data_IF_980595845314
#
_entry.id   IF_980595845314
#
_cell.length_a   1.000
_cell.length_b   1.000
_cell.length_c   1.000
_cell.angle_alpha   90.00
_cell.angle_beta   90.00
_cell.angle_gamma   90.00
#
_symmetry.space_group_name_H-M   'P 1'
#
loop_
_entity.id
_entity.type
_entity.pdbx_description
1 polymer ?
#
# COMPACT_ATOMS: atom_id res chain seq x y z
N UNK A 1 -16.81 -9.15 -5.32
CA UNK A 1 -17.56 -7.67 -5.45
C UNK A 1 -17.18 -7.02 -6.92
N UNK A 2 -17.58 -5.77 -7.40
CA UNK A 2 -17.31 -5.39 -8.49
C UNK A 2 -16.36 -5.35 -9.38
N UNK A 3 -14.86 -5.58 -8.73
CA UNK A 3 -13.80 -5.32 -9.54
C UNK A 3 -13.44 -5.96 -10.68
N UNK A 4 -13.35 -5.84 -11.56
CA UNK A 4 -12.63 -6.52 -12.83
C UNK A 4 -11.39 -6.60 -13.19
N UNK A 5 -10.75 -7.64 -13.55
CA UNK A 5 -9.42 -7.74 -14.68
C UNK A 5 -10.10 -7.55 -15.73
N UNK A 6 -8.93 -6.85 -16.18
CA UNK A 6 -9.39 -6.99 -18.04
C UNK A 6 -7.71 -7.09 -18.72
N UNK A 7 -7.85 -7.99 -19.33
CA UNK A 7 -6.31 -9.11 -19.73
C UNK A 7 -6.36 -7.74 -21.37
N UNK A 8 -4.69 -7.86 -21.00
CA UNK A 8 -4.40 -6.70 -22.35
C UNK A 8 -3.30 -7.49 -23.03
N UNK A 9 -3.46 -7.43 -24.55
CA UNK A 9 -2.58 -8.37 -24.91
C UNK A 9 -2.09 -7.08 -25.65
N UNK A 10 -0.97 -6.50 -25.89
CA UNK A 10 -0.41 -5.47 -26.60
C UNK A 10 1.13 -5.65 -27.34
N UNK A 11 1.18 -6.77 -27.53
CA UNK A 11 2.58 -7.82 -28.93
C UNK A 11 2.42 -7.17 -29.90
N UNK A 12 1.34 -6.88 -30.89
CA UNK A 12 0.74 -6.21 -31.88
C UNK A 12 0.13 -4.48 -31.96
N UNK A 13 0.47 -3.93 -30.69
CA UNK A 13 -0.18 -2.76 -30.81
C UNK A 13 0.84 -1.79 -30.58
N UNK A 14 0.91 -0.71 -31.30
CA UNK A 14 1.98 0.76 -30.99
C UNK A 14 1.09 1.48 -30.58
N UNK A 15 0.13 1.58 -30.91
CA UNK A 15 -0.93 3.02 -30.43
C UNK A 15 -0.63 3.27 -29.41
N UNK A 16 -1.48 4.87 -28.96
CA UNK A 16 -0.93 5.70 -27.75
C UNK A 16 -1.34 5.02 -26.29
N UNK A 17 -2.27 4.68 -26.90
CA UNK A 17 -3.12 3.58 -25.64
C UNK A 17 -4.11 2.57 -25.18
N UNK A 18 -5.21 2.56 -26.04
CA UNK A 18 -5.64 1.22 -26.35
C UNK A 18 -6.66 2.04 -28.09
N UNK A 19 -7.28 1.03 -28.75
CA UNK A 19 -8.05 1.50 -29.83
C UNK A 19 -9.18 1.83 -29.60
N UNK A 20 -9.85 2.95 -30.13
CA UNK A 20 -10.19 4.26 -29.94
C UNK A 20 -9.82 5.57 -29.47
N UNK A 21 -8.86 5.36 -28.82
CA UNK A 21 -8.27 6.29 -27.59
C UNK A 21 -7.46 7.12 -29.50
N UNK A 22 -7.21 8.44 -28.88
CA UNK A 22 -6.24 9.92 -29.76
C UNK A 22 -5.13 10.49 -28.53
N UNK A 23 -3.78 10.53 -28.83
CA UNK A 23 -2.99 10.81 -28.22
C UNK A 23 -3.63 12.65 -28.13
N UNK A 24 -3.31 13.07 -26.53
CA UNK A 24 -3.72 14.25 -26.06
C UNK A 24 -2.49 14.45 -25.29
N UNK A 25 -2.23 16.04 -25.53
CA UNK A 25 -1.02 17.02 -24.39
C UNK A 25 -1.88 17.59 -23.61
N UNK A 26 -1.50 17.71 -22.18
CA UNK A 26 -2.22 18.48 -21.20
C UNK A 26 -2.04 19.94 -21.61
N UNK A 27 -2.29 21.06 -21.25
CA UNK A 27 -1.71 22.57 -21.06
C UNK A 27 -1.33 22.68 -19.72
N UNK A 28 -1.00 21.73 -18.93
CA UNK A 28 -0.47 22.21 -17.80
C UNK A 28 0.94 22.08 -17.23
N UNK A 29 1.21 23.08 -17.10
CA UNK A 29 2.78 23.77 -16.31
C UNK A 29 3.44 23.59 -15.08
N UNK A 30 3.99 22.18 -15.17
CA UNK A 30 4.74 22.15 -14.04
C UNK A 30 5.32 23.62 -13.08
N UNK A 31 5.36 23.17 -11.82
CA UNK A 31 6.01 24.55 -10.85
C UNK A 31 7.24 24.27 -11.21
N UNK A 32 7.84 25.12 -11.22
CA UNK A 32 9.65 25.17 -11.09
C UNK A 32 10.06 24.26 -10.27
N UNK A 33 10.79 23.31 -10.78
CA UNK A 33 11.03 22.91 -9.69
C UNK A 33 11.03 21.39 -10.01
N UNK A 34 9.91 21.07 -10.37
CA UNK A 34 8.56 20.23 -9.70
C UNK A 34 9.68 18.54 -10.31
N UNK A 35 9.54 17.46 -10.27
CA UNK A 35 10.18 16.24 -10.78
C UNK A 35 9.50 15.90 -12.15
N UNK A 36 10.29 15.46 -13.09
CA UNK A 36 9.91 14.69 -14.06
C UNK A 36 8.84 13.95 -14.13
N UNK A 37 9.14 13.15 -12.81
CA UNK A 37 7.60 11.92 -12.74
C UNK A 37 7.99 11.41 -11.62
N UNK A 38 6.80 11.48 -10.26
CA UNK A 38 6.97 11.23 -9.14
C UNK A 38 6.68 9.69 -8.76
N UNK A 39 6.23 8.83 -9.83
CA UNK A 39 6.10 7.16 -9.23
C UNK A 39 6.46 6.44 -10.50
N UNK A 40 7.16 5.60 -10.96
CA UNK A 40 7.76 4.74 -12.27
C UNK A 40 6.82 3.61 -12.64
N UNK A 41 5.95 2.98 -11.28
CA UNK A 41 5.03 1.29 -11.66
C UNK A 41 3.85 1.49 -10.60
N UNK A 42 3.01 0.57 -10.54
CA UNK A 42 2.18 -0.06 -9.76
C UNK A 42 3.47 -0.75 -9.10
N UNK A 43 3.19 -1.26 -7.97
CA UNK A 43 3.99 -2.22 -7.54
C UNK A 43 3.69 -2.95 -6.71
N UNK A 44 2.30 -2.80 -6.21
CA UNK A 44 1.20 -3.86 -5.72
C UNK A 44 -0.35 -3.22 -5.71
N UNK A 45 -1.58 -3.95 -5.45
CA UNK A 45 -2.67 -3.36 -4.97
C UNK A 45 -3.90 -4.36 -4.05
N UNK A 46 -3.57 -3.68 -2.88
CA UNK A 46 -4.12 -4.47 -1.86
C UNK A 46 -5.95 -4.30 -2.00
N UNK A 47 -6.69 -5.54 -1.84
CA UNK A 47 -7.66 -6.17 -2.00
C UNK A 47 -8.60 -6.21 -0.55
N UNK A 48 -9.25 -5.46 0.18
CA UNK A 48 -10.23 -6.14 1.38
C UNK A 48 -11.40 -6.69 0.94
N UNK A 49 -11.56 -7.64 1.75
CA UNK A 49 -12.44 -8.93 1.51
C UNK A 49 -13.37 -9.16 2.72
N UNK A 50 -14.22 -9.68 2.67
CA UNK A 50 -15.31 -10.14 3.90
C UNK A 50 -14.63 -11.24 4.70
N UNK A 51 -15.10 -11.28 6.03
CA UNK A 51 -14.89 -11.93 6.59
C UNK A 51 -14.90 -13.66 6.52
N UNK A 52 -14.11 -15.05 6.47
CA UNK A 52 -14.17 -15.71 5.92
C UNK A 52 -13.84 -16.04 4.57
N UNK A 53 -13.65 -14.80 3.44
CA UNK A 53 -13.82 -14.74 2.57
C UNK A 53 -12.48 -15.14 1.77
N UNK A 54 -11.37 -14.35 2.66
CA UNK A 54 -10.16 -14.53 2.29
C UNK A 54 -9.17 -15.75 1.25
N UNK A 55 -9.50 -17.22 1.75
CA UNK A 55 -9.55 -18.13 1.16
C UNK A 55 -10.03 -18.29 -0.06
N UNK A 56 -11.48 -17.77 -0.34
CA UNK A 56 -12.18 -17.64 -1.65
C UNK A 56 -11.23 -17.18 -2.27
N UNK A 57 -11.17 -16.03 -2.30
CA UNK A 57 -10.17 -15.12 -3.45
C UNK A 57 -9.36 -15.24 -3.33
N UNK A 58 -7.96 -15.72 -2.71
CA UNK A 58 -6.95 -16.62 -2.67
C UNK A 58 -6.88 -17.84 -4.07
N UNK A 59 -8.15 -18.55 -3.35
CA UNK A 59 -8.83 -19.50 -4.17
C UNK A 59 -8.92 -19.33 -6.04
N UNK A 60 -9.96 -18.21 -5.60
CA UNK A 60 -9.90 -17.52 -7.03
C UNK A 60 -8.92 -17.23 -7.95
N UNK A 61 -7.63 -16.79 -7.73
CA UNK A 61 -6.45 -16.50 -7.65
C UNK A 61 -5.51 -17.18 -8.38
N UNK A 62 -5.58 -18.15 -7.49
CA UNK A 62 -4.67 -19.58 -8.13
C UNK A 62 -5.21 -20.20 -8.99
N UNK A 63 -6.81 -20.77 -9.11
CA UNK A 63 -7.18 -21.76 -10.28
C UNK A 63 -7.79 -20.63 -11.49
N UNK A 64 -7.96 -19.29 -11.30
CA UNK A 64 -7.84 -18.79 -12.41
C UNK A 64 -6.74 -18.01 -13.35
N UNK A 65 -6.37 -17.52 -12.14
CA UNK A 65 -5.34 -16.68 -13.10
C UNK A 65 -3.55 -17.44 -13.14
N UNK A 66 -3.60 -18.95 -12.37
CA UNK A 66 -2.53 -18.84 -12.25
C UNK A 66 -1.50 -18.70 -11.05
N UNK A 67 -1.83 -18.13 -10.15
CA UNK A 67 -0.76 -17.05 -9.12
C UNK A 67 -0.61 -18.16 -7.94
N UNK A 68 0.61 -17.93 -7.44
CA UNK A 68 0.92 -18.68 -6.45
C UNK A 68 0.93 -17.78 -4.85
N UNK A 69 0.60 -18.45 -4.10
CA UNK A 69 0.69 -17.48 -2.64
C UNK A 69 2.35 -17.36 -2.22
N UNK A 70 2.33 -15.99 -1.71
CA UNK A 70 3.76 -15.73 -1.86
C UNK A 70 4.31 -15.29 -0.67
N UNK A 71 3.32 -14.52 0.46
CA UNK A 71 3.06 -14.74 1.90
C UNK A 71 2.07 -14.73 2.71
N UNK A 72 1.80 -15.26 4.06
CA UNK A 72 0.91 -15.10 5.10
C UNK A 72 0.98 -14.06 6.12
N UNK A 73 0.32 -13.61 6.82
CA UNK A 73 0.31 -13.23 7.49
C UNK A 73 -1.14 -13.46 8.63
N UNK A 74 -1.08 -14.47 9.21
CA UNK A 74 -2.60 -14.94 10.22
C UNK A 74 -2.24 -14.66 11.82
N UNK A 75 -3.14 -14.88 12.36
CA UNK A 75 -3.53 -14.48 14.07
C UNK A 75 -2.94 -13.32 14.12
N UNK A 76 -2.57 -13.08 15.51
CA UNK A 76 -1.65 -11.97 16.16
C UNK A 76 -0.64 -11.38 15.41
N UNK A 77 -0.43 -11.79 13.82
CA UNK A 77 0.76 -11.21 13.29
C UNK A 77 0.51 -9.89 12.82
N UNK A 78 -0.10 -9.11 13.03
CA UNK A 78 -0.90 -7.76 12.45
C UNK A 78 -2.29 -7.74 13.56
N UNK A 79 -2.02 -7.19 14.95
CA UNK A 79 -2.80 -6.66 15.70
C UNK A 79 -2.12 -5.75 16.30
N UNK A 80 -3.17 -4.47 17.07
CA UNK A 80 -3.03 -3.70 17.83
C UNK A 80 -3.52 -4.20 19.41
N UNK A 81 -3.64 -3.22 20.33
CA UNK A 81 -4.42 -3.47 21.29
C UNK A 81 -5.88 -3.83 21.28
N UNK A 82 -6.10 -3.30 20.10
CA UNK A 82 -7.93 -3.07 19.92
C UNK A 82 -8.34 -3.68 18.64
N UNK A 83 -7.51 -3.91 17.63
CA UNK A 83 -8.17 -4.48 16.60
C UNK A 83 -6.95 -5.20 15.50
N UNK A 84 -7.15 -6.07 14.55
CA UNK A 84 -6.56 -7.37 14.02
C UNK A 84 -7.14 -7.12 12.30
N UNK A 85 -5.95 -8.11 11.54
CA UNK A 85 -6.37 -8.39 10.52
C UNK A 85 -5.62 -9.42 10.13
N UNK A 86 -6.33 -10.26 9.17
CA UNK A 86 -5.42 -11.33 8.14
C UNK A 86 -4.91 -10.86 6.86
N UNK A 87 -3.83 -11.08 6.65
CA UNK A 87 -3.27 -10.93 5.13
C UNK A 87 -2.60 -11.81 3.83
N UNK A 88 -3.13 -12.44 3.29
CA UNK A 88 -2.47 -13.28 2.09
C UNK A 88 -2.34 -12.52 1.10
N UNK A 89 -1.03 -12.73 0.26
CA UNK A 89 -0.74 -12.35 -0.71
C UNK A 89 -0.23 -12.88 -2.00
N UNK A 90 -1.24 -13.14 -2.85
CA UNK A 90 -1.03 -13.44 -4.56
C UNK A 90 -0.14 -13.00 -5.33
N UNK A 91 0.77 -13.75 -5.70
CA UNK A 91 1.69 -13.24 -7.05
C UNK A 91 1.89 -14.21 -7.96
N UNK A 92 1.37 -13.24 -9.89
CA UNK A 92 2.32 -13.95 -10.87
C UNK A 92 3.20 -14.69 -10.88
N UNK A 93 3.81 -15.50 -11.47
CA UNK A 93 5.07 -16.34 -11.69
C UNK A 93 6.11 -16.09 -11.59
N UNK A 94 6.22 -14.77 -12.13
CA UNK A 94 7.64 -13.74 -12.01
C UNK A 94 7.40 -12.95 -11.20
N UNK A 95 6.46 -12.69 -9.84
CA UNK A 95 6.30 -11.49 -9.14
C UNK A 95 5.49 -10.11 -9.30
N UNK A 96 5.48 -9.96 -10.39
CA UNK A 96 5.82 -8.45 -10.86
C UNK A 96 4.08 -8.21 -10.51
N UNK A 97 3.16 -9.16 -10.33
CA UNK A 97 1.83 -8.32 -10.37
C UNK A 97 1.41 -9.28 -8.97
N UNK A 98 1.04 -8.72 -7.65
CA UNK A 98 1.00 -9.04 -6.51
C UNK A 98 -0.25 -8.36 -5.79
N UNK A 99 -0.87 -9.14 -5.17
CA UNK A 99 -2.49 -8.69 -4.44
C UNK A 99 -2.11 -9.07 -3.33
N UNK A 100 -2.00 -8.27 -2.33
CA UNK A 100 -2.14 -8.62 -0.76
C UNK A 100 -3.74 -8.71 -0.65
N UNK A 101 -4.30 -9.62 -0.11
CA UNK A 101 -5.80 -10.13 0.30
C UNK A 101 -5.90 -9.82 1.62
N UNK A 102 -6.83 -8.90 2.50
CA UNK A 102 -6.84 -8.61 3.85
C UNK A 102 -8.38 -9.08 4.05
N UNK A 103 -8.50 -9.89 4.87
CA UNK A 103 -10.17 -9.84 5.74
C UNK A 103 -9.65 -9.44 7.52
N UNK A 104 -10.80 -8.98 7.92
CA UNK A 104 -10.56 -8.42 9.27
C UNK A 104 -10.47 -9.60 10.06
N UNK A 105 -9.84 -9.37 11.04
CA UNK A 105 -9.95 -10.77 12.40
C UNK A 105 -10.72 -10.77 13.81
N UNK A 106 -11.47 -10.71 13.86
CA UNK A 106 -11.93 -11.10 15.61
C UNK A 106 -10.96 -10.20 16.68
N UNK A 107 -11.54 -9.21 17.19
CA UNK A 107 -10.72 -8.29 18.23
C UNK A 107 -11.75 -7.33 18.95
N UNK A 108 -11.40 -6.64 19.88
CA UNK A 108 -11.99 -6.21 20.96
C UNK A 108 -12.61 -4.62 20.28
N UNK A 109 -12.15 -4.03 19.20
CA UNK A 109 -13.33 -3.40 18.36
C UNK A 109 -13.23 -3.52 17.38
N UNK A 110 -13.82 -2.58 16.43
CA UNK A 110 -13.64 -2.81 14.89
C UNK A 110 -12.84 -2.94 14.11
N UNK A 111 -12.79 -3.60 13.19
CA UNK A 111 -11.72 -3.91 12.26
C UNK A 111 -11.20 -2.48 11.27
N UNK A 112 -10.09 -1.69 11.00
CA UNK A 112 -10.63 -0.53 9.86
C UNK A 112 -10.85 -1.35 8.44
N UNK A 113 -10.72 -3.02 8.15
CA UNK A 113 -11.24 -3.34 7.25
C UNK A 113 -12.52 -3.80 7.16
N UNK A 114 -13.70 -3.85 8.19
CA UNK A 114 -14.85 -3.70 8.37
C UNK A 114 -15.44 -2.22 7.99
N UNK A 115 -14.34 -1.60 8.73
CA UNK A 115 -15.06 0.00 7.99
C UNK A 115 -14.79 0.38 6.72
N UNK A 116 -13.86 -0.38 6.15
CA UNK A 116 -13.40 -0.08 4.87
C UNK A 116 -14.84 -0.79 3.89
N UNK A 117 -15.45 -2.22 4.10
CA UNK A 117 -16.16 -2.97 3.77
C UNK A 117 -17.86 -2.22 3.63
N UNK A 118 -17.66 -1.59 4.91
CA UNK A 118 -19.61 -0.39 5.09
C UNK A 118 -19.25 0.93 4.40
N UNK A 119 -17.97 1.64 4.50
CA UNK A 119 -18.37 2.64 3.51
C UNK A 119 -17.89 2.32 2.05
N UNK A 120 -17.26 1.64 1.44
CA UNK A 120 -16.90 0.96 0.22
C UNK A 120 -18.34 0.14 -0.80
N UNK A 121 -18.89 -0.36 0.52
CA UNK A 121 -20.01 -1.43 0.05
C UNK A 121 -19.87 -2.56 -0.61
N UNK A 122 -18.89 -3.47 -0.07
CA UNK A 122 -18.24 -4.53 -0.30
C UNK A 122 -16.88 -4.75 -0.50
N UNK A 123 -16.15 -5.79 -0.92
CA UNK A 123 -14.52 -5.80 -0.96
C UNK A 123 -14.42 -5.44 -2.37
N UNK A 124 -13.43 -5.03 -2.42
CA UNK A 124 -12.55 -3.53 -3.44
C UNK A 124 -11.43 -3.32 -2.78
N UNK A 125 -10.66 -2.64 -3.78
CA UNK A 125 -9.37 -2.19 -3.82
C UNK A 125 -9.44 -1.06 -2.62
N UNK A 126 -8.26 -1.22 -1.64
CA UNK A 126 -7.99 -0.25 -0.69
C UNK A 126 -7.03 0.62 -1.04
N UNK A 127 -5.75 0.11 -1.11
CA UNK A 127 -4.87 0.67 -1.67
C UNK A 127 -4.29 0.37 -2.83
N UNK A 128 -3.32 1.13 -3.91
CA UNK A 128 -2.38 1.17 -5.02
C UNK A 128 -0.90 1.86 -4.42
N UNK A 129 -0.26 0.73 -4.12
CA UNK A 129 1.42 1.17 -3.86
C UNK A 129 1.93 1.68 -5.43
N UNK A 130 2.31 2.85 -5.47
CA UNK A 130 3.18 3.31 -6.94
C UNK A 130 4.63 3.14 -6.17
N UNK A 131 5.34 2.63 -6.89
CA UNK A 131 7.13 2.68 -7.15
C UNK A 131 7.61 3.83 -7.13
N UNK A 132 8.53 4.38 -6.29
CA UNK A 132 9.52 5.42 -6.96
C UNK A 132 10.78 5.51 -6.50
N UNK A 133 11.58 5.84 -7.38
CA UNK A 133 12.92 5.54 -6.81
C UNK A 133 13.95 6.76 -5.91
N UNK A 134 12.85 7.43 -5.64
CA UNK A 134 12.94 8.58 -4.68
C UNK A 134 12.03 9.17 -3.72
N UNK A 135 11.90 8.34 -2.90
CA UNK A 135 10.91 8.37 -1.93
C UNK A 135 10.99 10.30 -1.41
N UNK A 136 11.66 10.46 -0.72
CA UNK A 136 11.47 11.47 -0.24
C UNK A 136 11.68 12.92 -1.25
N UNK A 137 12.17 12.70 -1.97
CA UNK A 137 11.67 14.56 -2.74
C UNK A 137 10.32 13.67 -3.46
N UNK A 138 9.55 13.07 -3.55
CA UNK A 138 8.32 12.38 -4.26
C UNK A 138 7.87 12.96 -2.77
N UNK A 139 7.45 12.78 -1.73
CA UNK A 139 6.36 13.04 -0.31
C UNK A 139 6.63 14.85 -0.40
N UNK A 140 8.16 14.93 -0.48
CA UNK A 140 7.90 16.62 -0.65
C UNK A 140 7.31 17.08 -1.91
N UNK A 141 7.42 16.98 -3.05
CA UNK A 141 6.92 17.64 -4.40
C UNK A 141 5.37 17.14 -3.94
N UNK A 142 4.60 15.70 -3.28
CA UNK A 142 3.37 15.44 -3.63
C UNK A 142 2.94 16.30 -2.22
N UNK A 143 3.56 16.69 -0.87
CA UNK A 143 2.82 17.40 -0.09
C UNK A 143 2.82 18.95 -0.57
N UNK A 144 3.95 19.64 -1.48
CA UNK A 144 3.80 21.16 -1.91
C UNK A 144 2.48 20.95 -2.83
N UNK A 145 2.24 19.87 -3.69
CA UNK A 145 0.97 19.95 -4.29
C UNK A 145 -0.59 19.38 -3.58
N UNK A 146 -0.10 19.61 -2.28
CA UNK A 146 -1.54 19.39 -1.02
C UNK A 146 -1.95 18.26 -0.68
N UNK A 147 -1.26 16.92 -1.36
CA UNK A 147 -1.54 15.59 -0.90
C UNK A 147 -1.27 15.31 0.61
N UNK A 148 -2.44 15.16 1.44
CA UNK A 148 -1.78 15.05 2.83
C UNK A 148 -1.53 13.42 3.37
N UNK A 149 -1.11 12.93 4.40
CA UNK A 149 -0.17 11.10 4.66
C UNK A 149 -0.55 11.31 5.48
N UNK A 150 -0.47 9.98 5.91
CA UNK A 150 -0.83 9.21 7.28
C UNK A 150 0.09 9.46 8.39
N UNK A 151 -0.05 9.82 9.68
CA UNK A 151 0.89 10.42 10.46
C UNK A 151 1.30 9.13 10.88
N UNK A 152 2.59 8.93 11.41
CA UNK A 152 3.65 7.95 11.64
C UNK A 152 3.74 8.60 13.52
N UNK A 153 3.79 8.11 14.51
CA UNK A 153 4.21 8.69 15.74
C UNK A 153 6.06 8.53 16.13
N UNK A 154 6.37 9.68 16.39
CA UNK A 154 7.96 9.71 16.60
C UNK A 154 8.11 8.09 17.37
N UNK A 155 7.51 7.81 18.62
CA UNK A 155 7.89 6.62 18.94
C UNK A 155 8.36 5.59 18.12
N UNK A 156 8.02 5.56 17.09
CA UNK A 156 7.93 4.37 16.11
C UNK A 156 9.48 4.93 15.48
N UNK A 157 10.28 5.50 15.06
CA UNK A 157 11.74 5.96 14.94
C UNK A 157 12.49 5.78 15.83
N UNK A 158 12.01 6.07 17.25
CA UNK A 158 12.89 5.96 18.43
C UNK A 158 13.10 4.33 19.05
N UNK A 159 12.03 3.42 18.38
CA UNK A 159 12.25 2.21 18.53
C UNK A 159 13.76 1.45 18.48
N UNK A 160 14.11 0.79 19.47
CA UNK A 160 16.06 0.04 19.57
C UNK A 160 15.71 -0.84 18.96
N UNK A 161 14.57 -1.74 18.89
CA UNK A 161 14.37 -3.18 18.07
C UNK A 161 14.20 -2.88 16.59
N UNK A 162 13.23 -1.12 15.92
CA UNK A 162 13.04 -1.04 14.68
C UNK A 162 14.91 -0.71 14.06
N UNK A 163 15.47 0.16 15.21
CA UNK A 163 16.86 0.72 14.65
C UNK A 163 17.90 -0.32 14.78
N UNK A 164 17.96 -1.57 15.62
CA UNK A 164 18.90 -2.38 15.05
C UNK A 164 18.55 -3.36 14.06
N UNK A 165 17.28 -3.38 13.64
CA UNK A 165 16.77 -4.04 12.42
C UNK A 165 17.31 -3.17 11.26
N UNK A 166 16.83 -2.40 10.98
CA UNK A 166 17.00 -1.70 9.60
C UNK A 166 18.46 -1.49 9.41
N UNK A 167 19.79 -1.36 10.27
CA UNK A 167 21.18 -0.83 9.96
C UNK A 167 21.32 -0.16 9.19
N UNK A 168 22.10 -0.28 8.08
CA UNK A 168 22.04 1.39 7.37
C UNK A 168 21.02 1.14 6.51
N UNK A 169 20.79 2.27 5.75
CA UNK A 169 20.08 3.03 5.11
C UNK A 169 20.55 4.23 4.06
N UNK A 170 20.05 4.71 3.13
CA UNK A 170 20.56 5.57 2.03
C UNK A 170 20.37 6.76 2.63
N UNK A 171 19.73 7.31 3.78
CA UNK A 171 19.70 8.27 4.18
C UNK A 171 19.57 8.42 5.94
N UNK A 172 19.88 9.36 7.13
CA UNK A 172 19.67 9.05 8.39
C UNK A 172 18.41 8.86 8.56
N UNK A 173 17.69 8.29 9.76
CA UNK A 173 16.18 7.94 10.12
C UNK A 173 15.64 9.48 10.16
N UNK A 174 16.44 10.22 10.81
CA UNK A 174 15.90 11.37 11.10
C UNK A 174 15.02 11.79 9.95
N UNK A 175 15.94 11.85 8.42
CA UNK A 175 15.37 12.43 7.30
C UNK A 175 14.06 11.34 7.02
N UNK A 176 14.04 10.23 7.76
CA UNK A 176 12.82 9.70 7.48
C UNK A 176 11.75 9.98 8.44
N UNK A 177 11.76 10.24 9.19
CA UNK A 177 11.28 10.78 10.70
C UNK A 177 10.33 12.03 10.21
N UNK A 178 11.43 12.82 9.66
CA UNK A 178 10.85 14.58 9.57
C UNK A 178 9.81 14.33 8.16
N UNK A 179 10.00 13.05 7.71
CA UNK A 179 8.73 13.11 6.78
C UNK A 179 7.47 12.16 6.98
N UNK A 180 7.99 11.17 7.78
CA UNK A 180 6.50 10.06 8.31
C UNK A 180 6.94 8.77 7.54
N UNK A 181 8.20 8.53 6.99
CA UNK A 181 8.02 7.80 5.46
C UNK A 181 8.71 6.29 6.72
N UNK A 182 8.01 5.49 6.56
CA UNK A 182 8.09 4.05 6.80
C UNK A 182 9.60 3.43 6.97
N UNK A 183 10.19 2.63 7.57
CA UNK A 183 10.85 1.42 7.13
C UNK A 183 11.22 0.27 7.77
N UNK A 184 11.86 -0.47 6.28
CA UNK A 184 11.60 -2.10 7.05
C UNK A 184 12.58 -2.79 6.71
N UNK A 185 13.12 -3.73 6.71
CA UNK A 185 14.20 -4.68 6.88
C UNK A 185 13.88 -5.78 6.69
N UNK A 186 14.23 -6.68 5.49
CA UNK A 186 14.40 -8.71 4.89
C UNK A 186 15.79 -8.70 4.84
N UNK A 187 15.71 -9.67 4.57
CA UNK A 187 17.22 -10.80 4.41
C UNK A 187 17.54 -10.38 2.96
N UNK A 188 17.03 -9.88 2.27
CA UNK A 188 17.31 -9.30 0.38
C UNK A 188 17.28 -7.64 0.36
N UNK A 189 16.88 -6.94 1.35
CA UNK A 189 17.66 -5.47 1.50
C UNK A 189 16.45 -4.96 2.35
N UNK A 190 16.19 -3.39 1.86
CA UNK A 190 15.05 -2.41 2.75
C UNK A 190 14.13 -2.22 1.65
N UNK A 191 13.24 -1.63 2.22
CA UNK A 191 11.97 -0.72 2.07
C UNK A 191 11.53 0.43 2.75
N UNK A 192 10.91 1.51 1.54
CA UNK A 192 10.79 2.83 2.22
C UNK A 192 9.03 2.60 2.01
N UNK A 193 8.41 3.17 2.77
CA UNK A 193 6.93 3.43 2.65
C UNK A 193 5.94 4.40 3.27
N UNK A 194 5.25 5.25 2.62
CA UNK A 194 4.31 6.18 2.88
C UNK A 194 2.85 5.69 2.67
N UNK A 195 1.54 6.18 3.17
CA UNK A 195 0.40 6.04 2.81
C UNK A 195 0.03 7.40 2.73
N UNK A 196 -1.01 8.14 2.35
CA UNK A 196 -1.89 8.97 2.05
C UNK A 196 -2.94 8.29 2.44
N UNK A 197 -3.99 9.76 2.93
CA UNK A 197 -5.00 9.84 3.20
C UNK A 197 -5.48 9.06 2.68
N UNK A 198 -7.31 8.56 2.66
CA UNK A 198 -8.20 8.68 1.59
C UNK A 198 -8.42 9.48 0.50
N UNK A 199 -8.57 9.30 -0.46
CA UNK A 199 -8.72 10.14 -1.71
C UNK A 199 -10.18 11.26 -1.80
N UNK A 200 -10.80 10.79 -0.74
CA UNK A 200 -12.37 11.57 -0.30
C UNK A 200 -12.58 11.37 0.58
N UNK A 201 -13.61 11.71 1.03
CA UNK A 201 -14.53 11.67 2.35
C UNK A 201 -14.54 10.45 3.48
N UNK A 202 -15.10 9.55 1.90
CA UNK A 202 -15.27 7.66 2.91
C UNK A 202 -13.59 7.44 3.25
N UNK A 203 -13.62 6.44 3.89
CA UNK A 203 -12.51 5.82 4.42
C UNK A 203 -11.84 4.81 3.92
N UNK A 204 -11.88 4.70 2.04
CA UNK A 204 -11.94 3.60 1.29
C UNK A 204 -10.53 3.63 0.71
N UNK A 205 -10.63 4.36 -0.74
CA UNK A 205 -9.50 4.06 -1.14
C UNK A 205 -8.36 5.05 -1.07
N UNK A 206 -6.69 4.73 -0.78
CA UNK A 206 -5.50 5.42 -0.78
C UNK A 206 -4.41 5.32 -1.57
N UNK A 207 -3.34 5.93 -1.59
CA UNK A 207 -2.50 5.61 -2.05
C UNK A 207 -0.95 4.94 -0.96
N UNK A 208 -0.26 4.07 -1.48
CA UNK A 208 0.82 4.00 -1.20
C UNK A 208 2.15 4.43 -1.79
N UNK A 209 2.64 5.26 -1.82
CA UNK A 209 4.44 5.11 -1.94
C UNK A 209 4.90 4.58 -1.50
N UNK A 210 6.52 3.97 -2.77
CA UNK A 210 6.86 2.28 -1.72
C UNK A 210 8.07 2.49 -2.97
N UNK A 211 9.44 2.60 -2.04
CA UNK A 211 10.46 2.88 -2.89
C UNK A 211 11.56 1.28 -1.94
N UNK A 212 12.42 0.78 -2.75
CA UNK A 212 12.47 -0.78 -2.50
C UNK A 212 13.98 -0.88 -3.08
N UNK A 213 14.52 -0.83 -2.35
CA UNK A 213 16.05 -1.07 -1.93
C UNK A 213 16.59 -3.10 -1.25
N UNK A 214 16.37 -3.54 -2.82
CA UNK A 214 16.54 -5.03 -2.86
C UNK A 214 15.34 -5.90 -2.38
N UNK A 215 14.55 -4.89 -1.01
CA UNK A 215 13.79 -6.34 -0.44
C UNK A 215 12.72 -6.10 -1.55
N UNK A 216 12.39 -7.89 -1.34
CA UNK A 216 10.76 -8.20 -2.30
C UNK A 216 9.74 -8.26 -1.52
N UNK A 217 9.62 -8.48 0.14
CA UNK A 217 8.67 -8.77 0.93
C UNK A 217 7.99 -7.41 1.06
N UNK A 218 6.69 -7.08 2.03
CA UNK A 218 5.79 -5.95 2.31
C UNK A 218 6.13 -5.37 3.47
N UNK A 219 7.10 -5.67 4.48
CA UNK A 219 7.38 -4.75 5.46
C UNK A 219 6.58 -5.22 6.59
N UNK A 220 6.37 -5.90 7.26
CA UNK A 220 5.97 -6.67 8.30
C UNK A 220 5.96 -5.90 9.59
N UNK A 221 6.97 -5.20 9.84
CA UNK A 221 7.01 -4.06 11.11
C UNK A 221 6.27 -2.58 10.39
N UNK A 222 6.16 -2.52 9.04
CA UNK A 222 5.80 -1.39 8.45
C UNK A 222 4.45 -1.57 8.40
N UNK A 223 3.70 -2.45 8.57
CA UNK A 223 2.17 -3.44 8.45
C UNK A 223 1.52 -3.13 9.73
N UNK A 224 2.57 -2.86 10.75
CA UNK A 224 1.85 -2.50 12.28
C UNK A 224 2.12 -1.39 12.44
N UNK A 225 3.13 -0.36 11.97
CA UNK A 225 2.65 1.00 11.76
C UNK A 225 1.61 2.01 11.29
N UNK A 226 1.53 1.28 9.98
CA UNK A 226 0.53 1.54 9.16
C UNK A 226 -0.81 1.60 9.96
N UNK A 227 -0.62 0.34 10.40
CA UNK A 227 -2.29 -0.19 10.75
C UNK A 227 -2.96 0.82 11.96
N UNK A 228 -1.57 0.85 13.09
CA UNK A 228 -1.89 2.00 14.10
C UNK A 228 -1.99 3.52 13.82
N UNK A 229 -1.56 3.99 12.69
CA UNK A 229 -1.85 5.11 11.98
C UNK A 229 -3.14 5.10 11.21
N UNK A 230 -3.55 3.96 10.78
CA UNK A 230 -5.43 4.02 10.13
C UNK A 230 -6.06 4.14 11.34
N UNK A 231 -5.63 3.59 12.27
CA UNK A 231 -6.63 2.98 13.20
C UNK A 231 -6.57 4.62 14.40
N UNK A 232 -5.46 5.53 14.63
CA UNK A 232 -5.67 6.39 14.83
C UNK A 232 -6.83 7.34 14.42
N UNK A 233 -7.02 7.34 12.86
CA UNK A 233 -7.87 7.71 12.14
C UNK A 233 -8.87 7.51 12.22
N UNK A 234 -9.19 6.27 12.41
CA UNK A 234 -10.44 5.74 12.33
C UNK A 234 -11.69 5.57 13.77
N UNK A 235 -10.59 6.41 14.80
CA UNK A 235 -10.81 6.54 15.46
C UNK A 235 -11.01 8.54 15.91
N UNK A 236 -10.37 9.02 14.83
CA UNK A 236 -10.79 10.48 15.03
C UNK A 236 -11.72 10.61 14.09
N UNK A 237 -12.69 9.72 13.46
CA UNK A 237 -13.73 9.49 12.49
C UNK A 237 -14.98 8.91 13.42
N UNK A 238 -14.49 7.98 14.52
CA UNK A 238 -15.86 7.71 15.71
C UNK A 238 -16.01 6.65 15.06
N UNK A 239 -15.10 5.36 14.38
CA UNK A 239 -15.52 4.54 13.77
C UNK A 239 -14.69 3.10 14.42
N UNK A 240 -13.99 3.63 15.42
CA UNK A 240 -12.85 2.44 16.33
C UNK A 240 -13.68 1.89 17.22
#
# INVERSE_FOLDING_TARGET
GDTRHTLVDRSQYSGPYLPGFATRTSGYIKREGAPKRLFQALDHVVGNVELGKMDEWVGFYNKVMGFVNMAEFIGGDIATDYSALMSKVVANGNHRVKFPLNEPAIAKKKSQIDEFLEFYGGPGAQHLALATNDILRTVDAMRAEGVEFLATPDSYYEDPELRARIGKVRVPVEELQGRGILVDRDEDGYLLQIFTKPIGDRPTVFFEMIERHGSLGFGKGNFKALFEAIEREQEARGNL
#
